data_IF_489246456228
#
_entry.id   IF_489246456228
#
_cell.length_a   1.000
_cell.length_b   1.000
_cell.length_c   1.000
_cell.angle_alpha   90.00
_cell.angle_beta   90.00
_cell.angle_gamma   90.00
#
_symmetry.space_group_name_H-M   'P 1'
#
loop_
_entity.id
_entity.type
_entity.pdbx_description
1 polymer ?
#
# COMPACT_ATOMS: atom_id res chain seq x y z
N UNK A 1 -9.92 -11.61 6.64
CA UNK A 1 -10.95 -10.31 7.29
C UNK A 1 -11.94 -10.99 8.21
N UNK A 2 -12.72 -10.28 8.77
CA UNK A 2 -13.53 -10.37 9.67
C UNK A 2 -15.30 -10.74 9.21
N UNK A 3 -15.35 -10.68 7.69
CA UNK A 3 -16.08 -11.29 7.09
C UNK A 3 -15.61 -12.81 6.38
N UNK A 4 -14.85 -13.11 6.90
CA UNK A 4 -14.26 -14.67 6.22
C UNK A 4 -13.61 -14.45 5.09
N UNK A 5 -13.56 -13.35 4.79
CA UNK A 5 -12.54 -13.00 2.75
C UNK A 5 -11.09 -13.14 3.37
N UNK A 6 -10.21 -13.24 2.52
CA UNK A 6 -9.34 -13.57 2.38
C UNK A 6 -8.40 -12.29 1.15
N UNK A 7 -7.79 -12.07 1.39
CA UNK A 7 -7.06 -11.01 0.21
C UNK A 7 -5.88 -11.85 0.15
N UNK A 8 -5.63 -11.95 -1.75
CA UNK A 8 -4.40 -12.47 -1.94
C UNK A 8 -3.80 -11.20 -3.28
N UNK A 9 -2.41 -11.53 -2.69
CA UNK A 9 -2.01 -10.48 -3.85
C UNK A 9 -0.44 -10.95 -3.61
N UNK A 10 0.32 -10.39 -4.78
CA UNK A 10 0.02 -8.79 -5.95
C UNK A 10 0.87 -9.86 -6.92
N UNK A 11 0.16 -9.33 -8.03
CA UNK A 11 1.22 -9.29 -9.70
C UNK A 11 1.60 -7.78 -9.67
N UNK A 12 2.65 -7.09 -9.99
CA UNK A 12 2.92 -5.64 -9.97
C UNK A 12 3.56 -5.31 -11.54
N UNK A 13 3.08 -4.76 -12.48
CA UNK A 13 3.78 -4.21 -13.81
C UNK A 13 4.02 -2.62 -13.35
N UNK A 14 5.51 -2.48 -14.10
CA UNK A 14 6.02 -0.71 -14.12
C UNK A 14 5.43 -0.12 -15.10
N UNK A 15 4.67 -0.35 -15.95
CA UNK A 15 4.27 0.68 -17.53
C UNK A 15 2.67 0.07 -17.33
N UNK A 16 2.16 -0.38 -16.44
CA UNK A 16 0.44 -0.84 -16.38
C UNK A 16 0.16 0.70 -16.83
N UNK A 17 -0.89 1.34 -17.51
CA UNK A 17 -1.94 2.15 -17.91
C UNK A 17 -3.07 1.95 -17.91
N UNK A 18 -3.76 0.87 -17.04
CA UNK A 18 -5.07 0.66 -17.12
C UNK A 18 -5.00 -0.35 -15.73
N UNK A 19 -6.34 0.30 -15.49
CA UNK A 19 -6.70 -0.65 -13.70
C UNK A 19 -7.42 -2.11 -14.50
N UNK A 20 -7.16 -3.03 -15.33
CA UNK A 20 -7.11 -3.84 -15.87
C UNK A 20 -7.09 -5.15 -14.98
N UNK A 21 -7.69 -6.39 -14.75
CA UNK A 21 -7.24 -7.82 -14.12
C UNK A 21 -6.72 -8.50 -15.44
N UNK A 22 -5.75 -9.40 -15.84
CA UNK A 22 -5.70 -10.24 -16.59
C UNK A 22 -5.38 -11.83 -16.05
N UNK A 23 -5.11 -12.90 -16.82
CA UNK A 23 -4.36 -13.95 -16.48
C UNK A 23 -3.44 -14.02 -15.36
N UNK A 24 -2.55 -12.97 -14.78
CA UNK A 24 -1.44 -13.33 -13.83
C UNK A 24 -2.24 -13.68 -12.62
N UNK A 25 -3.28 -12.48 -12.45
CA UNK A 25 -4.54 -13.16 -10.94
C UNK A 25 -4.63 -14.89 -11.18
N UNK A 26 -5.13 -15.40 -12.08
CA UNK A 26 -5.44 -16.72 -11.95
C UNK A 26 -4.62 -17.53 -11.55
N UNK A 27 -3.14 -17.29 -12.19
CA UNK A 27 -1.63 -18.03 -12.03
C UNK A 27 -1.37 -17.72 -10.23
N UNK A 28 -1.80 -16.44 -9.67
CA UNK A 28 -1.91 -16.12 -8.19
C UNK A 28 -2.77 -16.85 -7.37
N UNK A 29 -3.73 -16.81 -7.89
CA UNK A 29 -5.44 -17.79 -7.31
C UNK A 29 -4.67 -19.27 -6.97
N UNK A 30 -4.09 -19.46 -8.16
CA UNK A 30 -3.94 -21.33 -7.94
C UNK A 30 -2.70 -21.22 -7.60
N UNK A 31 -1.67 -20.81 -7.26
CA UNK A 31 -0.85 -20.66 -6.36
C UNK A 31 -1.09 -20.43 -4.58
N UNK A 32 -1.62 -19.96 -4.49
CA UNK A 32 -2.26 -19.53 -3.25
C UNK A 32 -2.67 -20.83 -2.46
N UNK A 33 -4.12 -21.85 -3.45
CA UNK A 33 -3.99 -22.62 -3.14
C UNK A 33 -3.78 -23.91 -3.20
N UNK A 34 -2.44 -23.89 -3.86
CA UNK A 34 -1.39 -25.16 -3.44
C UNK A 34 -0.47 -24.78 -2.44
N UNK A 35 -0.46 -23.23 -2.06
CA UNK A 35 0.21 -23.26 -0.92
C UNK A 35 -0.08 -23.20 0.45
N UNK A 36 -1.24 -22.89 0.33
CA UNK A 36 -2.16 -22.93 1.67
C UNK A 36 -4.11 -23.65 1.29
N UNK A 37 -3.95 -25.18 1.99
CA UNK A 37 -4.82 -25.68 1.74
C UNK A 37 -5.96 -25.33 1.94
N UNK A 38 -6.34 -24.24 3.15
CA UNK A 38 -7.17 -23.62 3.70
C UNK A 38 -8.34 -22.79 2.45
N UNK A 39 -7.36 -22.79 1.59
CA UNK A 39 -7.61 -22.08 0.06
C UNK A 39 -8.41 -23.00 -0.85
N UNK A 40 -8.33 -24.03 -0.70
CA UNK A 40 -8.18 -25.18 -2.26
C UNK A 40 -9.37 -24.94 -2.74
N UNK A 41 -10.77 -25.25 -1.71
CA UNK A 41 -12.05 -24.91 -2.35
C UNK A 41 -12.34 -23.84 -2.08
N UNK A 42 -11.96 -22.55 -1.86
CA UNK A 42 -12.49 -21.21 -1.65
C UNK A 42 -12.63 -20.39 -2.93
N UNK A 43 -13.77 -19.48 -3.48
CA UNK A 43 -14.28 -19.05 -4.20
C UNK A 43 -13.66 -17.83 -4.39
N UNK A 44 -13.25 -17.64 -5.58
CA UNK A 44 -13.35 -15.80 -5.91
C UNK A 44 -14.04 -14.70 -6.22
N UNK A 45 -14.34 -14.45 -4.92
CA UNK A 45 -15.52 -13.19 -4.68
C UNK A 45 -15.31 -11.99 -5.40
N UNK A 46 -13.85 -12.08 -5.56
CA UNK A 46 -13.89 -10.43 -6.43
C UNK A 46 -12.71 -10.48 -6.98
N UNK A 47 -11.97 -9.48 -8.18
CA UNK A 47 -10.62 -9.27 -8.97
C UNK A 47 -10.54 -8.19 -8.90
N UNK A 48 -9.20 -7.27 -8.50
CA UNK A 48 -9.27 -5.52 -8.52
C UNK A 48 -7.66 -5.47 -9.24
N UNK A 49 -7.60 -4.27 -9.99
CA UNK A 49 -5.94 -3.64 -10.01
C UNK A 49 -5.61 -2.16 -9.35
N UNK A 50 -5.34 -2.22 -8.99
CA UNK A 50 -4.78 -0.80 -8.16
C UNK A 50 -3.35 0.22 -8.54
N UNK A 51 -3.45 0.86 -8.39
CA UNK A 51 -2.03 1.92 -8.53
C UNK A 51 -1.23 2.20 -7.08
N UNK A 52 0.07 1.52 -7.44
CA UNK A 52 0.69 1.54 -6.10
C UNK A 52 1.30 2.81 -5.97
N UNK A 53 1.10 4.04 -4.88
CA UNK A 53 1.96 4.93 -4.99
C UNK A 53 3.17 5.09 -4.78
N UNK A 54 4.52 5.15 -5.56
CA UNK A 54 5.76 5.45 -5.30
C UNK A 54 6.28 6.70 -5.58
N UNK A 55 7.32 6.91 -4.87
CA UNK A 55 7.82 7.95 -5.32
C UNK A 55 9.48 7.65 -5.90
N UNK A 56 10.19 8.60 -6.24
CA UNK A 56 11.31 8.39 -7.36
C UNK A 56 12.24 7.52 -5.81
N UNK A 57 12.71 8.13 -5.04
CA UNK A 57 13.27 7.73 -3.82
C UNK A 57 12.84 6.26 -3.29
N UNK A 58 11.84 5.98 -3.56
CA UNK A 58 10.89 4.68 -3.32
C UNK A 58 10.42 4.87 -1.74
N UNK A 59 10.67 5.61 -0.92
CA UNK A 59 10.86 5.96 0.43
C UNK A 59 9.44 6.66 0.22
N UNK A 60 8.72 6.82 1.61
CA UNK A 60 7.04 6.92 1.65
C UNK A 60 7.98 8.72 1.42
N UNK A 61 6.77 9.54 1.12
CA UNK A 61 7.13 10.93 1.68
C UNK A 61 6.20 11.41 2.39
N UNK A 62 6.17 11.99 3.59
CA UNK A 62 5.70 12.73 4.93
C UNK A 62 5.95 14.23 5.17
N UNK A 63 5.02 15.00 5.68
CA UNK A 63 4.95 16.28 6.54
C UNK A 63 4.26 17.08 5.59
N UNK A 64 4.35 18.47 5.68
CA UNK A 64 3.56 20.01 5.41
C UNK A 64 3.33 19.57 3.65
N UNK A 65 1.98 19.92 3.21
CA UNK A 65 1.96 20.30 1.86
C UNK A 65 2.80 21.47 1.05
N UNK A 66 3.54 21.08 0.17
CA UNK A 66 4.73 22.26 0.00
C UNK A 66 3.89 23.46 -0.57
N UNK A 67 2.60 23.74 -1.09
CA UNK A 67 1.65 24.84 -1.30
C UNK A 67 0.03 24.63 -1.20
N UNK A 68 -0.09 24.20 0.12
CA UNK A 68 -1.39 24.32 0.50
C UNK A 68 -1.17 24.64 2.18
N UNK A 69 -1.08 25.35 2.70
CA UNK A 69 -1.94 25.64 4.33
C UNK A 69 -2.56 24.59 4.92
N UNK A 70 -2.34 23.66 6.21
CA UNK A 70 -3.21 22.98 6.81
C UNK A 70 -3.79 21.61 6.41
N UNK A 71 -2.68 21.27 4.62
CA UNK A 71 -2.83 20.02 4.02
C UNK A 71 -1.69 19.21 4.65
N UNK A 72 -1.35 18.41 4.61
CA UNK A 72 -0.58 17.37 5.11
C UNK A 72 -0.36 16.37 4.18
N UNK A 73 0.91 15.45 3.97
CA UNK A 73 1.22 14.43 3.21
C UNK A 73 1.90 13.37 4.02
N UNK A 74 1.18 11.95 3.63
CA UNK A 74 1.53 10.98 3.96
C UNK A 74 1.25 9.41 2.66
N UNK A 75 2.52 9.37 2.16
CA UNK A 75 1.97 8.61 0.88
C UNK A 75 3.35 8.25 0.56
N UNK A 76 3.19 7.40 -0.74
CA UNK A 76 4.35 6.69 -1.63
C UNK A 76 4.96 5.27 -0.69
N UNK A 77 4.12 5.08 -0.03
CA UNK A 77 5.02 3.68 1.33
C UNK A 77 4.94 2.13 -0.08
N UNK A 78 4.60 2.77 -1.09
CA UNK A 78 4.75 1.89 -2.56
C UNK A 78 4.88 0.00 -1.75
N UNK A 79 5.79 -0.87 -1.36
CA UNK A 79 5.67 -2.14 -1.14
C UNK A 79 5.77 -2.40 0.42
N UNK A 80 5.78 -1.30 0.80
CA UNK A 80 6.24 -1.60 2.64
C UNK A 80 5.13 -0.59 3.02
N UNK A 81 4.12 -0.13 2.66
CA UNK A 81 3.38 0.90 3.23
C UNK A 81 2.63 0.50 4.85
N UNK A 82 2.00 -1.17 4.59
CA UNK A 82 1.36 -1.63 5.19
C UNK A 82 2.57 -1.77 6.74
N UNK A 83 3.65 -1.86 6.32
CA UNK A 83 4.79 -2.40 7.52
C UNK A 83 4.97 -1.31 8.43
N UNK A 84 5.11 -0.28 7.41
CA UNK A 84 5.75 1.68 7.83
C UNK A 84 4.45 2.18 8.65
N UNK A 85 3.35 1.69 8.55
CA UNK A 85 2.13 2.49 8.60
C UNK A 85 2.45 2.98 10.09
N UNK A 86 2.04 2.16 10.90
CA UNK A 86 2.12 2.14 12.66
C UNK A 86 3.30 3.43 12.90
N UNK A 87 5.07 3.63 12.51
CA UNK A 87 5.33 4.47 12.69
C UNK A 87 5.31 6.10 11.67
N UNK A 88 4.44 5.27 10.52
CA UNK A 88 4.54 6.77 10.06
C UNK A 88 3.06 7.92 10.43
N UNK A 89 2.42 6.54 11.00
CA UNK A 89 1.08 7.38 11.56
C UNK A 89 1.81 8.10 13.22
N UNK A 90 2.25 7.96 13.62
CA UNK A 90 3.11 7.99 14.81
C UNK A 90 3.69 9.18 14.78
N UNK A 91 4.52 9.45 14.01
CA UNK A 91 5.21 10.51 13.42
C UNK A 91 4.40 11.73 12.87
N UNK A 92 3.69 11.14 12.06
CA UNK A 92 2.54 12.59 11.27
C UNK A 92 2.00 12.95 12.64
N UNK A 93 1.18 11.94 13.48
CA UNK A 93 0.22 12.47 14.55
C UNK A 93 1.13 13.31 15.78
N UNK A 94 2.39 13.17 16.11
CA UNK A 94 3.34 13.94 16.68
C UNK A 94 3.63 15.35 15.99
N UNK A 95 4.06 15.46 14.92
CA UNK A 95 3.94 16.24 13.44
C UNK A 95 2.47 17.43 13.86
N UNK A 96 1.37 16.55 13.97
CA UNK A 96 0.00 17.71 13.29
C UNK A 96 -0.11 18.22 14.81
N UNK A 97 -0.23 16.96 15.80
CA UNK A 97 -1.10 17.95 16.70
C UNK A 97 -0.11 17.88 17.78
N UNK A 98 1.08 17.58 18.10
CA UNK A 98 1.69 18.26 18.93
C UNK A 98 3.35 19.72 18.24
N UNK A 99 2.85 19.68 17.34
CA UNK A 99 4.54 20.05 16.70
C UNK A 99 6.10 19.65 16.62
N UNK A 100 5.72 18.41 16.68
CA UNK A 100 7.56 17.82 16.88
C UNK A 100 7.68 16.91 15.63
N UNK A 101 8.63 16.93 14.93
CA UNK A 101 8.58 17.17 13.90
C UNK A 101 10.05 15.98 14.17
N UNK A 102 9.83 14.91 13.94
CA UNK A 102 10.76 13.63 14.17
C UNK A 102 10.65 13.02 12.48
N UNK A 103 10.69 13.69 11.40
CA UNK A 103 10.41 12.70 10.32
C UNK A 103 12.03 12.74 9.77
N UNK A 104 12.41 11.96 9.11
CA UNK A 104 13.59 11.71 8.87
C UNK A 104 14.04 12.44 7.22
N UNK A 105 15.19 13.27 7.49
CA UNK A 105 15.23 13.84 5.90
C UNK A 105 15.21 12.85 4.59
N UNK A 106 15.48 11.49 4.56
CA UNK A 106 15.06 10.95 3.38
C UNK A 106 13.31 10.77 2.86
N UNK A 107 12.71 11.25 4.07
CA UNK A 107 11.00 11.15 3.52
C UNK A 107 10.66 12.63 3.34
N UNK A 108 10.96 13.37 4.00
CA UNK A 108 10.31 14.70 3.71
C UNK A 108 9.84 15.39 2.27
N UNK A 109 8.16 15.68 2.50
CA UNK A 109 7.64 16.07 1.57
C UNK A 109 8.05 17.28 0.36
#
# INVERSE_FOLDING_TARGET
HADGTTAIGSTTERDATDLVTDAQIDALVDRARACVPALAQAQVVERWAGYRPRTRSRAPVLGPHPSRDGAWIANGGFKIGFGMAPRVAEVMADLILDDIDAIPDGFRA
#
